data_IF_432989078552
#
_entry.id   IF_432989078552
#
_cell.length_a   1.000
_cell.length_b   1.000
_cell.length_c   1.000
_cell.angle_alpha   90.00
_cell.angle_beta   90.00
_cell.angle_gamma   90.00
#
_symmetry.space_group_name_H-M   'P 1'
#
loop_
_entity.id
_entity.type
_entity.pdbx_description
1 polymer ?
#
# COMPACT_ATOMS: atom_id res chain seq x y z
N UNK A 1 -5.27 20.69 32.77
CA UNK A 1 -4.51 21.62 31.40
C UNK A 1 -3.62 20.28 30.73
N UNK A 2 -3.60 19.58 29.94
CA UNK A 2 -2.54 18.98 28.92
C UNK A 2 -2.15 19.35 27.89
N UNK A 3 -1.04 19.86 28.34
CA UNK A 3 0.08 20.24 27.34
C UNK A 3 0.13 19.01 26.33
N UNK A 4 -0.87 19.30 25.37
CA UNK A 4 -0.22 18.34 23.88
C UNK A 4 1.02 18.74 23.22
N UNK A 5 2.16 17.81 23.66
CA UNK A 5 3.27 17.89 23.37
C UNK A 5 3.00 17.96 21.72
N UNK A 6 3.31 19.23 20.83
CA UNK A 6 3.25 19.18 19.64
C UNK A 6 4.55 18.61 18.59
N UNK A 7 4.76 17.45 18.43
CA UNK A 7 5.15 16.55 17.48
C UNK A 7 5.64 17.71 16.45
N UNK A 8 6.90 17.87 16.28
CA UNK A 8 6.78 18.00 14.76
C UNK A 8 6.55 17.02 13.68
N UNK A 9 6.42 17.75 12.34
CA UNK A 9 6.14 16.88 11.52
C UNK A 9 7.69 15.71 10.88
N UNK A 10 8.66 16.05 11.21
CA UNK A 10 10.27 15.45 10.75
C UNK A 10 10.43 14.53 11.96
N UNK A 11 9.98 14.93 13.35
CA UNK A 11 9.83 14.02 14.41
C UNK A 11 9.34 12.76 14.29
N UNK A 12 7.76 13.42 13.79
CA UNK A 12 6.89 11.92 13.37
C UNK A 12 7.54 11.08 12.26
N UNK A 13 8.25 11.70 10.91
CA UNK A 13 8.91 11.11 9.76
C UNK A 13 10.10 10.10 10.56
N UNK A 14 10.71 10.71 11.57
CA UNK A 14 11.68 10.23 11.75
C UNK A 14 11.36 8.76 12.77
N UNK A 15 9.99 9.02 13.61
CA UNK A 15 9.64 7.78 13.82
C UNK A 15 9.28 6.85 13.51
N UNK A 16 8.34 7.19 12.35
CA UNK A 16 7.84 5.97 11.10
C UNK A 16 9.02 5.56 10.69
N UNK A 17 10.40 6.04 10.07
CA UNK A 17 11.17 5.45 9.63
C UNK A 17 11.57 4.60 10.85
N UNK A 18 12.49 5.02 11.78
CA UNK A 18 12.41 3.84 12.72
C UNK A 18 11.71 2.63 13.25
N UNK A 19 10.87 2.78 13.36
CA UNK A 19 9.88 1.93 13.34
C UNK A 19 10.06 0.74 11.77
N UNK A 20 9.92 1.45 10.48
CA UNK A 20 9.73 0.53 9.73
C UNK A 20 11.05 -0.37 9.72
N UNK A 21 12.11 0.58 9.94
CA UNK A 21 13.59 -0.17 9.89
C UNK A 21 13.82 -1.09 10.74
N UNK A 22 12.78 -1.54 12.19
CA UNK A 22 12.67 -2.32 12.75
C UNK A 22 12.62 -3.48 11.92
N UNK A 23 11.94 -3.74 11.17
CA UNK A 23 11.84 -5.05 10.27
C UNK A 23 12.63 -5.04 9.33
N UNK A 24 13.65 -4.27 9.19
CA UNK A 24 14.97 -5.23 8.63
C UNK A 24 15.88 -6.16 9.20
N UNK A 25 16.69 -6.78 8.08
CA UNK A 25 17.31 -7.73 8.96
C UNK A 25 18.30 -7.44 9.41
N UNK A 26 19.18 -6.38 8.87
CA UNK A 26 19.94 -5.59 9.19
C UNK A 26 19.92 -4.25 9.21
N UNK A 27 19.62 -3.41 10.23
CA UNK A 27 18.63 -1.61 10.25
C UNK A 27 19.89 -0.87 9.70
N UNK A 28 21.01 -0.82 9.61
CA UNK A 28 21.94 -0.04 9.12
C UNK A 28 22.48 -0.11 7.86
N UNK A 29 22.40 -1.49 7.27
CA UNK A 29 22.23 -1.80 5.62
C UNK A 29 21.01 -1.18 4.78
N UNK A 30 19.61 -1.38 5.85
CA UNK A 30 18.31 -0.52 5.33
C UNK A 30 18.54 0.80 5.43
N UNK A 31 19.06 1.31 6.66
CA UNK A 31 19.07 2.89 6.26
C UNK A 31 20.17 3.56 5.23
N UNK A 32 21.14 2.41 4.68
CA UNK A 32 21.87 3.48 3.72
C UNK A 32 21.54 2.89 2.54
N UNK A 33 20.46 2.15 2.48
CA UNK A 33 19.76 1.41 1.07
C UNK A 33 18.64 3.10 0.59
N UNK A 34 18.10 2.96 1.93
CA UNK A 34 17.34 4.55 2.12
C UNK A 34 18.08 6.00 1.79
N UNK A 35 18.94 6.00 1.93
CA UNK A 35 19.34 7.75 2.12
C UNK A 35 20.90 7.22 0.19
N UNK A 36 20.73 5.81 -0.15
CA UNK A 36 21.43 5.87 -1.72
C UNK A 36 20.47 5.98 -2.11
N UNK A 37 19.01 4.79 -2.52
CA UNK A 37 18.55 4.41 -3.64
C UNK A 37 16.85 5.05 -3.32
N UNK A 38 16.72 5.23 -2.28
CA UNK A 38 15.31 5.60 -1.94
C UNK A 38 14.62 4.99 -1.43
N UNK A 39 14.77 3.46 -1.30
CA UNK A 39 14.03 2.33 -1.08
C UNK A 39 14.96 1.31 -0.10
N UNK A 40 14.07 0.94 0.64
CA UNK A 40 14.99 -0.08 1.59
C UNK A 40 14.17 -1.60 1.80
N UNK A 41 14.78 -2.38 1.52
CA UNK A 41 14.19 -3.92 1.46
C UNK A 41 13.97 -4.30 3.10
N UNK A 42 12.54 -4.47 3.47
CA UNK A 42 12.21 -4.84 4.45
C UNK A 42 11.14 -6.21 4.97
N UNK A 43 11.69 -6.49 5.73
CA UNK A 43 10.40 -8.13 5.96
C UNK A 43 9.46 -7.92 6.33
N UNK A 44 8.77 -8.72 5.88
CA UNK A 44 7.12 -9.18 6.14
C UNK A 44 6.52 -10.46 7.13
N UNK A 45 5.68 -9.96 7.40
CA UNK A 45 5.05 -11.24 8.33
C UNK A 45 5.80 -10.75 10.30
N UNK A 46 6.00 -9.85 10.32
CA UNK A 46 6.75 -8.88 11.50
C UNK A 46 5.67 -8.36 12.29
N UNK A 47 6.53 -6.97 12.19
CA UNK A 47 5.26 -6.02 12.56
C UNK A 47 4.37 -5.11 11.90
N UNK A 48 4.69 -5.83 10.60
CA UNK A 48 3.51 -5.38 9.10
C UNK A 48 3.57 -6.55 8.32
N UNK A 49 2.97 -7.17 7.54
CA UNK A 49 2.79 -7.42 6.33
C UNK A 49 1.95 -6.68 5.46
N UNK A 50 2.33 -7.06 4.17
CA UNK A 50 1.32 -6.12 3.10
C UNK A 50 0.33 -6.84 1.96
N UNK A 51 -0.73 -5.79 1.74
CA UNK A 51 -1.28 -6.27 0.88
C UNK A 51 -1.35 -6.22 -0.64
N UNK A 52 -0.43 -6.85 -1.30
CA UNK A 52 -0.30 -6.31 -2.89
C UNK A 52 -1.52 -6.54 -3.72
N UNK A 53 -1.88 -5.29 -4.70
CA UNK A 53 -3.09 -5.09 -5.45
C UNK A 53 -2.65 -4.60 -6.70
N UNK A 54 -3.07 -5.47 -7.77
CA UNK A 54 -2.68 -5.04 -9.31
C UNK A 54 -3.09 -3.59 -9.31
N UNK A 55 -2.54 -2.86 -10.32
CA UNK A 55 -3.16 -1.30 -10.16
C UNK A 55 -4.46 -1.07 -11.03
N UNK A 56 -4.79 -2.36 -11.98
CA UNK A 56 -5.76 -2.19 -12.54
C UNK A 56 -7.00 -2.48 -11.71
N UNK A 57 -7.26 -3.84 -10.52
CA UNK A 57 -7.71 -3.72 -8.99
C UNK A 57 -8.43 -2.33 -8.90
N UNK A 58 -7.38 -1.58 -8.32
CA UNK A 58 -7.24 -0.67 -7.85
C UNK A 58 -7.78 0.93 -8.66
N UNK A 59 -7.49 0.93 -9.88
CA UNK A 59 -8.48 2.11 -10.67
C UNK A 59 -9.61 1.31 -11.26
N UNK A 60 -10.26 -0.02 -11.28
CA UNK A 60 -11.55 -0.52 -10.99
C UNK A 60 -12.20 0.13 -10.02
N UNK A 61 -11.48 -0.37 -8.71
CA UNK A 61 -12.06 -0.06 -7.95
C UNK A 61 -12.39 1.79 -7.96
N UNK A 62 -11.35 2.65 -8.11
CA UNK A 62 -11.21 3.63 -7.85
C UNK A 62 -12.59 5.03 -9.29
N UNK A 63 -12.55 4.09 -10.43
CA UNK A 63 -13.12 4.38 -11.41
C UNK A 63 -12.75 5.35 -11.87
N UNK A 64 -11.27 5.54 -11.92
CA UNK A 64 -10.56 6.78 -12.30
C UNK A 64 -8.79 5.84 -12.80
N UNK A 65 -8.48 6.64 -13.91
CA UNK A 65 -6.88 6.20 -14.12
C UNK A 65 -5.81 7.52 -13.76
N UNK A 66 -6.19 8.09 -13.31
CA UNK A 66 -5.96 9.80 -12.85
C UNK A 66 -5.35 9.49 -11.55
N UNK A 67 -4.15 9.42 -11.55
CA UNK A 67 -3.19 8.52 -10.25
C UNK A 67 -3.62 9.68 -8.40
N UNK A 68 -3.90 10.92 -9.06
CA UNK A 68 -3.83 12.11 -7.36
C UNK A 68 -5.11 11.48 -7.21
N UNK A 69 -6.16 11.15 -8.31
CA UNK A 69 -7.93 10.68 -7.91
C UNK A 69 -7.73 9.30 -7.43
N UNK A 70 -6.90 8.53 -7.77
CA UNK A 70 -6.55 7.04 -7.49
C UNK A 70 -5.94 7.29 -5.76
N UNK A 71 -4.48 7.62 -5.64
CA UNK A 71 -4.29 8.32 -4.25
C UNK A 71 -5.28 8.56 -3.30
N UNK A 72 -6.15 9.56 -3.84
CA UNK A 72 -7.43 10.07 -2.87
C UNK A 72 -8.22 9.18 -2.42
N UNK A 73 -8.75 8.47 -3.48
CA UNK A 73 -9.41 7.29 -3.53
C UNK A 73 -8.97 6.18 -2.22
N UNK A 74 -7.48 5.95 -2.36
CA UNK A 74 -7.28 4.60 -1.37
C UNK A 74 -7.47 5.52 0.03
N UNK A 75 -6.93 6.51 0.32
CA UNK A 75 -6.80 7.18 1.27
C UNK A 75 -8.29 7.83 1.97
N UNK A 76 -9.48 7.71 1.54
CA UNK A 76 -10.51 7.73 2.09
C UNK A 76 -11.40 6.21 2.24
N UNK A 77 -11.00 5.60 1.52
CA UNK A 77 -11.34 4.03 1.61
C UNK A 77 -10.98 3.05 2.20
N UNK A 78 -9.23 3.82 2.73
CA UNK A 78 -8.60 2.77 3.12
C UNK A 78 -8.44 3.68 5.02
N UNK A 79 -9.11 4.45 5.19
CA UNK A 79 -9.21 5.25 6.44
C UNK A 79 -7.93 5.97 6.75
N UNK A 80 -6.75 6.34 6.05
CA UNK A 80 -5.41 6.51 5.65
C UNK A 80 -4.12 5.76 5.74
N UNK A 81 -4.53 4.21 5.91
CA UNK A 81 -4.31 3.16 6.12
C UNK A 81 -2.67 3.70 4.89
N UNK A 82 -1.72 3.46 5.30
CA UNK A 82 -0.35 3.26 4.51
C UNK A 82 -0.72 2.79 2.92
N UNK A 83 -0.38 2.99 2.11
CA UNK A 83 -0.39 2.75 0.67
C UNK A 83 1.24 3.15 0.08
N UNK A 84 1.85 2.17 -0.69
CA UNK A 84 3.32 2.03 -1.08
C UNK A 84 2.45 2.18 -2.75
N UNK A 85 2.71 2.69 -3.57
CA UNK A 85 2.61 2.40 -5.08
C UNK A 85 3.89 2.66 -5.71
N UNK A 86 4.03 0.95 -5.98
CA UNK A 86 5.07 0.55 -7.06
C UNK A 86 4.82 0.85 -8.59
N UNK A 87 5.24 2.18 -9.06
CA UNK A 87 5.12 2.19 -10.58
C UNK A 87 5.59 1.62 -11.37
N UNK A 88 6.59 1.03 -10.97
CA UNK A 88 7.60 0.02 -12.28
C UNK A 88 6.74 -1.20 -12.69
N UNK A 89 5.88 -1.73 -11.39
CA UNK A 89 5.23 -3.32 -11.78
C UNK A 89 3.89 -2.39 -11.69
N UNK A 90 3.64 -1.34 -11.31
CA UNK A 90 1.83 -1.04 -11.29
C UNK A 90 0.73 -1.74 -10.25
N UNK A 91 2.19 -2.04 -8.83
CA UNK A 91 0.99 -2.57 -7.88
C UNK A 91 1.29 -1.81 -6.26
N UNK A 92 0.06 -1.63 -6.07
CA UNK A 92 -0.05 -0.76 -4.38
C UNK A 92 0.00 -2.12 -3.66
N UNK A 93 0.86 -1.54 -2.80
CA UNK A 93 0.84 -2.66 -1.48
C UNK A 93 0.41 -1.91 0.11
N UNK A 94 -0.47 -1.95 0.04
CA UNK A 94 -1.24 -1.61 1.46
C UNK A 94 -0.75 -2.21 2.99
N UNK A 95 -0.22 -1.57 3.93
CA UNK A 95 0.45 -2.05 4.67
C UNK A 95 -0.54 -2.10 6.04
N UNK A 96 -0.74 -3.78 6.41
CA UNK A 96 -1.53 -4.49 7.37
C UNK A 96 -0.63 -4.85 8.17
N UNK A 97 -1.07 -5.28 9.54
CA UNK A 97 -1.03 -5.91 11.01
C UNK A 97 0.11 -7.13 9.96
N UNK A 98 0.88 -7.60 11.12
CA UNK A 98 2.11 -8.92 10.47
C UNK A 98 1.09 -9.80 10.83
N UNK A 99 0.21 -10.37 11.87
CA UNK A 99 -0.79 -11.21 11.93
C UNK A 99 -2.12 -11.42 10.77
N UNK A 100 -2.16 -10.65 9.95
CA UNK A 100 -3.37 -10.60 8.52
C UNK A 100 -3.47 -11.73 8.44
N UNK A 101 -4.26 -12.43 8.77
CA UNK A 101 -4.83 -13.93 7.78
C UNK A 101 -5.43 -13.78 6.61
N UNK A 102 -4.83 -13.97 5.73
CA UNK A 102 -5.50 -13.97 3.99
C UNK A 102 -5.57 -15.56 3.90
N UNK A 103 -6.80 -15.46 3.34
CA UNK A 103 -7.33 -16.76 2.87
C UNK A 103 -7.62 -16.21 0.95
N UNK A 104 -7.28 -17.02 0.73
CA UNK A 104 -6.70 -17.41 -0.85
C UNK A 104 -7.43 -16.27 -1.46
N UNK A 105 -7.25 -15.66 -2.07
CA UNK A 105 -7.17 -14.33 -3.12
C UNK A 105 -8.60 -14.78 -3.96
N UNK A 106 -9.44 -14.08 -4.21
CA UNK A 106 -9.76 -13.85 -5.61
C UNK A 106 -9.68 -14.42 -7.03
N UNK A 107 -10.41 -15.70 -7.31
CA UNK A 107 -9.69 -15.70 -8.74
C UNK A 107 -9.81 -14.18 -9.78
N UNK A 108 -10.97 -13.65 -9.51
CA UNK A 108 -11.22 -12.40 -10.35
C UNK A 108 -10.01 -11.82 -10.46
N UNK A 109 -8.84 -11.27 -9.67
CA UNK A 109 -7.87 -10.39 -10.00
C UNK A 109 -6.33 -11.38 -9.40
N UNK A 110 -5.88 -11.74 -10.69
CA UNK A 110 -4.22 -12.77 -10.59
C UNK A 110 -3.37 -11.64 -9.83
N UNK A 111 -2.63 -12.02 -9.06
CA UNK A 111 -1.39 -11.29 -8.48
C UNK A 111 -2.07 -10.62 -7.50
N UNK A 112 -3.34 -10.61 -6.89
CA UNK A 112 -3.64 -10.11 -5.60
C UNK A 112 -3.18 -11.10 -4.54
N UNK A 113 -2.33 -10.44 -3.76
CA UNK A 113 -1.94 -11.31 -2.50
C UNK A 113 -1.55 -10.85 -1.26
N UNK A 114 -1.36 -11.30 -0.25
CA UNK A 114 -1.06 -11.08 0.92
C UNK A 114 0.26 -11.69 1.08
N UNK A 115 1.30 -10.61 1.38
CA UNK A 115 3.25 -10.54 1.71
C UNK A 115 3.23 -10.89 2.98
N UNK A 116 3.83 -12.01 3.34
CA UNK A 116 3.48 -12.64 4.47
C UNK A 116 4.72 -12.64 5.45
N UNK A 117 4.96 -13.80 5.93
CA UNK A 117 6.37 -14.26 6.54
C UNK A 117 7.37 -14.95 5.22
N UNK A 118 8.58 -14.90 5.58
CA UNK A 118 9.34 -14.91 4.15
C UNK A 118 9.11 -14.16 3.10
N UNK A 119 8.69 -13.24 3.18
CA UNK A 119 8.86 -12.09 1.57
C UNK A 119 9.52 -10.79 2.23
N UNK A 120 9.53 -10.15 1.45
CA UNK A 120 9.91 -8.86 1.49
C UNK A 120 9.67 -7.60 0.98
N UNK A 121 9.41 -6.65 1.38
CA UNK A 121 8.84 -5.50 0.07
C UNK A 121 9.99 -4.68 0.54
N UNK A 122 10.42 -3.84 -1.06
CA UNK A 122 10.99 -2.60 -1.09
C UNK A 122 9.85 -1.63 -0.72
N UNK A 123 10.27 -1.06 0.74
CA UNK A 123 9.11 0.02 1.31
C UNK A 123 10.20 1.66 0.85
N UNK A 124 9.94 2.52 0.29
CA UNK A 124 10.06 4.12 -0.08
C UNK A 124 10.49 4.69 1.11
N UNK A 125 11.84 5.64 1.08
CA UNK A 125 12.06 6.31 2.19
C UNK A 125 10.67 7.28 2.46
N UNK A 126 10.43 7.91 4.04
CA UNK A 126 9.05 7.85 4.64
C UNK A 126 8.62 9.42 3.76
N UNK A 127 9.51 10.01 3.06
CA UNK A 127 9.44 11.74 2.47
C UNK A 127 9.09 11.10 1.11
N UNK A 128 9.02 10.03 0.65
CA UNK A 128 8.85 10.05 -0.76
C UNK A 128 7.14 9.58 -1.22
N UNK A 129 6.70 11.13 -0.83
CA UNK A 129 5.04 10.70 -1.05
C UNK A 129 4.74 11.68 -2.41
N UNK A 130 5.48 12.04 -3.00
CA UNK A 130 5.19 12.54 -4.54
C UNK A 130 5.46 11.53 -5.65
N UNK A 131 4.65 11.68 -6.73
CA UNK A 131 4.62 10.43 -8.08
C UNK A 131 5.70 10.36 -8.15
N UNK A 132 7.15 10.12 -8.03
CA UNK A 132 8.24 10.02 -8.62
C UNK A 132 9.04 8.59 -8.00
N UNK A 133 9.92 8.80 -9.54
CA UNK A 133 10.67 7.44 -8.98
C UNK A 133 9.97 6.11 -8.95
N UNK A 134 10.72 5.28 -8.71
CA UNK A 134 10.17 3.59 -8.99
C UNK A 134 8.97 3.66 -8.09
N UNK A 135 8.97 4.10 -6.78
CA UNK A 135 8.13 3.29 -5.88
C UNK A 135 7.73 4.89 -5.27
N UNK A 136 6.50 5.20 -4.38
CA UNK A 136 6.32 6.23 -3.52
C UNK A 136 5.25 5.70 -2.35
N UNK A 137 4.98 6.15 -1.57
CA UNK A 137 3.57 6.40 -0.40
C UNK A 137 3.15 6.98 -1.42
N UNK A 138 1.82 6.52 -1.95
CA UNK A 138 0.74 7.09 -2.48
C UNK A 138 -0.22 7.04 -0.94
N UNK A 139 -0.14 6.89 -0.03
CA UNK A 139 -1.29 7.38 1.31
C UNK A 139 0.27 7.00 2.28
N UNK A 140 0.78 8.20 3.03
CA UNK A 140 1.86 7.92 3.83
C UNK A 140 1.24 7.74 5.07
N UNK A 141 2.22 6.95 5.99
CA UNK A 141 1.55 6.62 7.38
C UNK A 141 1.99 7.74 8.12
N UNK A 142 0.92 7.81 8.96
CA UNK A 142 0.77 9.29 9.90
C UNK A 142 1.99 9.06 10.96
N UNK A 143 1.56 7.76 11.79
CA UNK A 143 2.45 7.49 12.73
C UNK A 143 3.03 5.87 12.99
N UNK A 144 4.09 5.73 14.03
CA UNK A 144 4.51 4.08 13.64
C UNK A 144 3.47 3.54 14.20
N UNK A 145 3.41 2.19 13.23
CA UNK A 145 2.17 1.23 13.63
C UNK A 145 0.93 1.23 13.18
N UNK A 146 0.86 2.72 12.88
CA UNK A 146 -0.57 2.89 11.95
C UNK A 146 -0.82 2.18 10.97
N UNK A 147 -1.27 0.87 10.91
CA UNK A 147 -1.54 -0.08 9.55
C UNK A 147 -3.21 0.26 9.55
N UNK A 148 -3.25 -0.47 7.83
CA UNK A 148 -4.71 -0.43 7.71
C UNK A 148 -5.39 -1.41 8.07
N UNK A 149 -6.52 -1.43 8.38
CA UNK A 149 -7.38 -2.40 8.94
C UNK A 149 -7.48 -3.17 7.41
N UNK A 150 -7.60 -4.68 7.67
CA UNK A 150 -7.16 -5.65 6.11
C UNK A 150 -8.78 -5.80 5.76
N UNK A 151 -9.96 -5.03 6.85
CA UNK A 151 -11.29 -5.10 6.31
C UNK A 151 -11.33 -4.14 5.30
N UNK A 152 -10.68 -3.25 5.47
CA UNK A 152 -11.23 -1.84 4.52
C UNK A 152 -10.69 -2.22 3.03
N UNK A 153 -9.30 -3.34 3.28
CA UNK A 153 -8.88 -3.83 1.98
C UNK A 153 -9.34 -4.40 1.08
N UNK A 154 -9.86 -5.55 1.78
CA UNK A 154 -11.00 -6.43 1.49
C UNK A 154 -12.40 -5.61 0.94
N UNK A 155 -12.74 -4.57 1.35
CA UNK A 155 -13.81 -3.89 1.07
C UNK A 155 -13.27 -3.08 -0.39
N UNK A 156 -11.83 -2.60 -0.61
CA UNK A 156 -11.80 -2.41 -1.80
C UNK A 156 -12.38 -3.13 -2.96
N UNK A 157 -10.99 -4.29 -2.36
CA UNK A 157 -11.29 -5.55 -3.76
C UNK A 157 -12.69 -5.72 -4.28
N UNK A 158 -13.58 -6.09 -3.24
CA UNK A 158 -14.95 -5.92 -3.25
C UNK A 158 -15.65 -4.98 -4.19
N UNK A 159 -14.85 -3.71 -3.98
CA UNK A 159 -15.82 -3.00 -4.90
C UNK A 159 -15.11 -2.69 -6.12
N UNK A 160 -14.42 -3.80 -6.50
CA UNK A 160 -13.43 -3.35 -7.67
C UNK A 160 -13.87 -4.53 -8.30
N UNK A 161 -14.12 -6.10 -7.57
CA UNK A 161 -15.41 -6.76 -8.28
C UNK A 161 -16.37 -6.42 -8.87
N UNK A 162 -17.22 -5.60 -8.03
CA UNK A 162 -18.34 -5.14 -8.18
C UNK A 162 -18.42 -4.41 -9.18
N UNK A 163 -17.58 -3.50 -9.50
CA UNK A 163 -17.49 -2.59 -11.06
C UNK A 163 -16.91 -2.57 -12.39
N UNK A 164 -16.35 -3.97 -11.72
CA UNK A 164 -15.43 -4.91 -13.29
C UNK A 164 -16.36 -5.63 -13.59
N UNK A 165 -17.19 -6.36 -12.83
CA UNK A 165 -18.65 -7.47 -13.37
C UNK A 165 -19.50 -6.34 -13.81
N UNK A 166 -19.63 -4.53 -13.63
CA UNK A 166 -21.11 -4.40 -14.28
C UNK A 166 -20.19 -3.35 -15.65
N UNK A 167 -18.73 -3.73 -15.38
CA UNK A 167 -18.11 -3.48 -16.98
C UNK A 167 -18.66 -4.31 -17.97
N UNK A 168 -17.91 -5.73 -17.59
CA UNK A 168 -18.12 -6.51 -18.78
C UNK A 168 -19.48 -6.64 -19.09
N UNK A 169 -20.57 -6.57 -18.06
CA UNK A 169 -22.01 -7.09 -18.54
C UNK A 169 -22.42 -5.44 -19.38
N UNK A 170 -21.46 -4.33 -19.48
CA UNK A 170 -22.18 -3.14 -20.18
C UNK A 170 -21.59 -3.67 -21.55
N UNK A 171 -20.65 -4.27 -21.74
CA UNK A 171 -19.69 -4.53 -22.95
C UNK A 171 -20.74 -5.34 -24.03
N UNK A 172 -21.52 -4.94 -24.94
CA UNK A 172 -22.61 -5.80 -25.87
C UNK A 172 -21.42 -7.34 -26.65
N UNK A 173 -22.20 -7.94 -26.71
CA UNK A 173 -21.58 -8.98 -27.80
C UNK A 173 -21.40 -8.58 -28.76
N UNK A 174 -21.24 -7.11 -29.57
CA UNK A 174 -21.36 -6.67 -30.66
C UNK A 174 -19.27 -6.88 -31.61
N UNK A 175 -18.70 -8.21 -31.37
CA UNK A 175 -17.50 -8.42 -32.18
C UNK A 175 -17.27 -9.69 -32.12
N UNK A 176 -18.84 -10.84 -32.25
CA UNK A 176 -18.62 -12.10 -32.99
C UNK A 176 -18.97 -12.38 -34.16
N UNK A 177 -19.13 -11.36 -35.32
CA UNK A 177 -19.21 -11.90 -36.50
C UNK A 177 -17.73 -12.39 -37.46
#
# INVERSE_FOLDING_TARGET
MEDAVQVSGWERQLAVAYWLLSAARDRDVARREWLTHGAALLACGGIFSAVRMPGDLVRAAAQTADEAEVNGFLRRALDGGPVIHSRYADHYYVLVPGSTAWRRPPRAFPGLECLGRDCFLGVPAVDRTEPKGRAYWAVPMDSPGELCDPRLVWAVVRLAQQRHRAAEAAEPADERT
#
